data_IF_597696962473
#
_entry.id   IF_597696962473
#
_cell.length_a   1.000
_cell.length_b   1.000
_cell.length_c   1.000
_cell.angle_alpha   90.00
_cell.angle_beta   90.00
_cell.angle_gamma   90.00
#
_symmetry.space_group_name_H-M   'P 1'
#
loop_
_entity.id
_entity.type
_entity.pdbx_description
1 polymer ?
#
# COMPACT_ATOMS: atom_id res chain seq x y z
N UNK A 1 -6.53 7.83 53.84
CA UNK A 1 -5.25 7.40 52.61
C UNK A 1 -6.38 6.83 51.83
N UNK A 2 -6.79 8.04 50.82
CA UNK A 2 -8.24 8.63 49.85
C UNK A 2 -7.79 7.38 48.30
N UNK A 3 -8.99 6.31 48.62
CA UNK A 3 -8.61 4.89 47.56
C UNK A 3 -9.37 6.20 46.46
N UNK A 4 -8.43 6.55 45.23
CA UNK A 4 -8.54 6.85 44.28
C UNK A 4 -8.73 5.44 42.89
N UNK A 5 -9.96 4.61 43.10
CA UNK A 5 -10.49 4.02 42.10
C UNK A 5 -10.98 4.85 40.48
N UNK A 6 -10.03 4.73 39.92
CA UNK A 6 -10.41 5.23 38.40
C UNK A 6 -11.84 4.53 38.16
N UNK A 7 -12.42 5.45 37.68
CA UNK A 7 -14.16 4.78 37.40
C UNK A 7 -13.84 4.88 35.75
N UNK A 8 -14.98 4.35 35.17
CA UNK A 8 -14.22 3.64 33.63
C UNK A 8 -14.45 4.56 32.77
N UNK A 9 -15.62 5.98 33.23
CA UNK A 9 -15.48 7.19 32.47
C UNK A 9 -14.56 7.90 32.54
N UNK A 10 -13.35 8.05 33.61
CA UNK A 10 -11.73 8.35 33.58
C UNK A 10 -10.97 7.72 33.20
N UNK A 11 -11.19 6.45 33.12
CA UNK A 11 -10.18 5.79 31.46
C UNK A 11 -10.86 6.02 30.43
N UNK A 12 -12.14 6.21 29.97
CA UNK A 12 -12.39 6.71 28.23
C UNK A 12 -11.50 8.15 28.50
N UNK A 13 -12.30 9.14 29.20
CA UNK A 13 -11.56 10.50 29.00
C UNK A 13 -10.12 10.58 28.17
N UNK A 14 -9.23 9.48 29.45
CA UNK A 14 -7.48 9.72 29.37
C UNK A 14 -7.44 9.33 27.86
N UNK A 15 -7.72 7.66 27.58
CA UNK A 15 -7.81 7.70 26.18
C UNK A 15 -8.15 8.41 24.90
N UNK A 16 -9.03 8.85 25.37
CA UNK A 16 -10.04 10.61 24.95
C UNK A 16 -8.51 11.49 24.18
N UNK A 17 -8.38 11.82 25.38
CA UNK A 17 -7.04 13.30 25.17
C UNK A 17 -6.06 12.64 24.66
N UNK A 18 -5.56 11.43 24.67
CA UNK A 18 -4.11 11.03 24.30
C UNK A 18 -3.80 10.65 22.51
N UNK A 19 -5.22 10.40 22.39
CA UNK A 19 -5.18 9.98 20.91
C UNK A 19 -5.68 10.97 19.87
N UNK A 20 -6.73 12.01 20.35
CA UNK A 20 -7.58 12.73 19.60
C UNK A 20 -6.96 13.84 18.76
N UNK A 21 -5.85 14.49 20.03
CA UNK A 21 -5.40 15.68 19.46
C UNK A 21 -3.80 15.17 18.68
N UNK A 22 -3.36 14.66 18.94
CA UNK A 22 -2.19 14.20 18.71
C UNK A 22 -1.83 13.61 17.11
N UNK A 23 -3.43 13.21 16.54
CA UNK A 23 -3.45 12.94 15.28
C UNK A 23 -3.89 13.89 14.49
N UNK A 24 -5.28 14.65 15.20
CA UNK A 24 -6.12 15.16 14.00
C UNK A 24 -6.12 16.87 14.87
N UNK A 25 -5.47 17.47 15.41
CA UNK A 25 -5.17 18.73 15.82
C UNK A 25 -4.59 19.49 15.23
N UNK A 26 -3.19 19.12 14.91
CA UNK A 26 -2.20 19.93 14.12
C UNK A 26 -2.05 19.53 12.51
N UNK A 27 -2.77 20.79 12.11
CA UNK A 27 -2.84 20.95 10.46
C UNK A 27 -1.21 20.16 9.72
N UNK A 28 -0.17 20.47 10.21
CA UNK A 28 1.30 19.68 10.04
C UNK A 28 1.34 18.24 9.93
N UNK A 29 0.45 17.89 11.14
CA UNK A 29 0.75 16.08 11.11
C UNK A 29 -0.25 15.57 10.09
N UNK A 30 -1.72 16.36 10.07
CA UNK A 30 -2.04 16.09 9.17
C UNK A 30 -1.83 15.47 7.94
N UNK A 31 -1.32 16.58 7.35
CA UNK A 31 -0.42 16.99 5.83
C UNK A 31 0.16 15.86 5.70
N UNK A 32 1.26 15.80 6.47
CA UNK A 32 2.27 14.87 6.82
C UNK A 32 1.96 13.13 6.59
N UNK A 33 0.83 12.74 7.17
CA UNK A 33 0.35 11.41 7.08
C UNK A 33 -0.55 11.35 6.16
N UNK A 34 -1.36 11.90 5.40
CA UNK A 34 -1.82 12.25 4.12
C UNK A 34 -0.85 11.77 3.11
N UNK A 35 0.56 12.63 3.24
CA UNK A 35 1.61 12.34 2.11
C UNK A 35 2.12 10.72 2.57
N UNK A 36 2.44 10.78 3.75
CA UNK A 36 3.21 9.44 3.86
C UNK A 36 2.49 8.25 3.93
N UNK A 37 1.12 8.46 4.14
CA UNK A 37 -0.26 7.16 3.36
C UNK A 37 -0.05 7.25 2.48
N UNK A 38 -0.32 8.00 1.53
CA UNK A 38 -0.89 8.46 0.07
C UNK A 38 0.66 7.45 -0.62
N UNK A 39 2.12 7.90 -0.20
CA UNK A 39 3.30 7.27 -0.54
C UNK A 39 3.20 5.48 -0.23
N UNK A 40 3.13 5.25 0.84
CA UNK A 40 2.79 3.53 1.68
C UNK A 40 1.78 3.12 0.32
N UNK A 41 0.47 4.03 0.19
CA UNK A 41 -0.74 3.39 -0.78
C UNK A 41 -0.42 3.46 -2.29
N UNK A 42 0.41 3.88 -2.63
CA UNK A 42 0.89 4.30 -4.36
C UNK A 42 1.91 3.15 -4.38
N UNK A 43 2.63 2.69 -3.99
CA UNK A 43 3.13 1.47 -4.01
C UNK A 43 2.64 0.07 -4.02
N UNK A 44 1.61 0.09 -2.47
CA UNK A 44 1.15 -0.87 -2.47
C UNK A 44 0.00 -1.37 -3.61
N UNK A 45 -0.72 -0.13 -4.33
CA UNK A 45 -1.91 -0.13 -5.23
C UNK A 45 -0.85 -1.02 -6.34
N UNK A 46 -0.35 -0.27 -6.85
CA UNK A 46 0.38 -0.64 -7.79
C UNK A 46 1.23 -1.99 -8.24
N UNK A 47 2.02 -2.24 -6.99
CA UNK A 47 2.22 -4.13 -6.68
C UNK A 47 1.04 -4.76 -6.91
N UNK A 48 -0.15 -4.29 -5.54
CA UNK A 48 -0.82 -5.21 -6.05
C UNK A 48 -1.92 -5.35 -7.33
N UNK A 49 -2.39 -4.49 -8.51
CA UNK A 49 -3.11 -4.13 -8.98
C UNK A 49 -2.78 -4.72 -9.94
N UNK A 50 -0.98 -4.36 -10.51
CA UNK A 50 -0.45 -4.97 -11.43
C UNK A 50 -0.40 -6.50 -11.68
N UNK A 51 -0.18 -7.12 -9.89
CA UNK A 51 0.12 -9.16 -9.55
C UNK A 51 -1.55 -9.12 -10.34
N UNK A 52 -2.82 -8.37 -9.80
CA UNK A 52 -4.31 -8.93 -9.92
C UNK A 52 -4.65 -9.14 -12.01
N UNK A 53 -3.85 -8.00 -12.26
CA UNK A 53 -4.00 -7.85 -13.97
C UNK A 53 -3.14 -9.14 -14.95
N UNK A 54 -1.81 -9.13 -14.15
CA UNK A 54 -0.46 -10.29 -14.73
C UNK A 54 -1.58 -11.79 -14.27
N UNK A 55 -2.11 -12.08 -13.12
CA UNK A 55 -2.88 -13.27 -13.13
C UNK A 55 -4.20 -13.59 -13.55
N UNK A 56 -5.10 -12.50 -14.33
CA UNK A 56 -6.12 -12.60 -14.92
C UNK A 56 -5.64 -12.77 -16.49
N UNK A 57 -4.82 -12.15 -16.63
CA UNK A 57 -4.44 -11.66 -18.13
C UNK A 57 -2.76 -12.82 -18.70
N UNK A 58 -2.46 -13.98 -17.68
CA UNK A 58 -1.40 -14.37 -17.83
C UNK A 58 -1.36 -15.82 -19.14
N UNK A 59 -0.67 -15.69 -20.18
CA UNK A 59 -0.37 -15.66 -21.36
C UNK A 59 -1.01 -15.53 -22.85
N UNK A 60 -1.49 -14.06 -22.29
CA UNK A 60 -1.48 -13.24 -22.97
C UNK A 60 -0.66 -11.62 -23.31
N UNK A 61 -0.17 -11.74 -22.04
CA UNK A 61 0.87 -10.56 -21.83
C UNK A 61 2.37 -11.08 -23.11
N UNK A 62 2.42 -9.60 -22.82
CA UNK A 62 4.06 -9.35 -23.73
C UNK A 62 5.02 -10.28 -23.35
N UNK A 63 5.45 -10.26 -21.66
CA UNK A 63 6.09 -10.74 -21.02
C UNK A 63 6.07 -11.94 -20.80
N UNK A 64 4.82 -12.75 -21.51
CA UNK A 64 4.77 -14.06 -21.21
C UNK A 64 5.18 -14.78 -22.69
N UNK A 65 4.94 -14.11 -23.89
CA UNK A 65 4.80 -14.58 -25.13
C UNK A 65 6.58 -14.46 -26.34
N UNK A 66 7.02 -13.36 -24.97
CA UNK A 66 8.29 -12.56 -26.10
C UNK A 66 9.26 -13.25 -26.58
N UNK A 67 9.45 -14.60 -25.72
CA UNK A 67 10.53 -15.05 -25.73
C UNK A 67 10.15 -16.07 -27.25
N UNK A 68 8.97 -16.40 -27.33
CA UNK A 68 8.53 -17.17 -28.59
C UNK A 68 8.96 -16.50 -30.42
N UNK A 69 8.69 -15.06 -30.26
CA UNK A 69 8.95 -14.27 -31.15
C UNK A 69 10.73 -13.78 -31.34
N UNK A 70 11.68 -13.97 -30.22
CA UNK A 70 12.67 -13.86 -30.26
C UNK A 70 13.59 -14.83 -30.81
N UNK A 71 13.09 -15.93 -30.40
CA UNK A 71 13.76 -16.86 -30.62
C UNK A 71 13.34 -17.54 -31.96
N UNK A 72 12.44 -17.23 -32.62
CA UNK A 72 11.74 -17.25 -33.97
C UNK A 72 12.74 -16.22 -34.81
N UNK A 73 13.31 -15.05 -34.52
CA UNK A 73 13.72 -14.31 -35.17
C UNK A 73 15.08 -14.71 -35.21
N UNK A 74 15.85 -15.02 -33.71
CA UNK A 74 16.98 -15.80 -34.37
C UNK A 74 17.34 -16.98 -35.14
N UNK A 75 15.76 -17.75 -35.21
CA UNK A 75 16.05 -18.87 -35.71
C UNK A 75 15.72 -18.69 -37.36
N UNK A 76 14.96 -17.82 -37.81
CA UNK A 76 15.11 -16.77 -38.97
C UNK A 76 16.25 -15.82 -39.40
N UNK A 77 16.98 -15.56 -38.90
CA UNK A 77 18.65 -14.96 -39.21
C UNK A 77 19.45 -16.40 -39.17
N UNK A 78 19.81 -17.42 -38.68
CA UNK A 78 21.00 -18.08 -38.68
C UNK A 78 20.13 -19.20 -40.13
N UNK A 79 18.99 -19.29 -40.71
CA UNK A 79 18.82 -19.87 -41.89
C UNK A 79 18.84 -19.07 -43.16
N UNK A 80 19.17 -18.08 -43.22
CA UNK A 80 19.76 -16.60 -43.87
C UNK A 80 20.75 -16.68 -44.28
#
# INVERSE_FOLDING_TARGET
MANTSLNSSQIAQAIYQQVTPTLFQRNAVYLTSIFAGAFAFEVAFDTASNKIWDTMNRGRQWKDIRHQYIQKAEEDEDEE
#
